data_IF_333010794099
#
_entry.id   IF_333010794099
#
_cell.length_a   1.000
_cell.length_b   1.000
_cell.length_c   1.000
_cell.angle_alpha   90.00
_cell.angle_beta   90.00
_cell.angle_gamma   90.00
#
_symmetry.space_group_name_H-M   'P 1'
#
loop_
_entity.id
_entity.type
_entity.pdbx_description
1 polymer ?
#
# COMPACT_ATOMS: atom_id res chain seq x y z
N UNK A 1 6.32 -10.23 -6.47
CA UNK A 1 6.67 -9.17 -6.57
C UNK A 1 6.77 -8.85 -4.94
N UNK A 2 7.87 -8.61 -4.54
CA UNK A 2 8.04 -7.75 -2.99
C UNK A 2 8.01 -6.42 -2.89
N UNK A 3 7.33 -5.46 -2.63
CA UNK A 3 7.72 -4.16 -2.30
C UNK A 3 8.04 -3.61 -1.10
N UNK A 4 9.06 -3.39 -0.34
CA UNK A 4 9.18 -2.53 0.87
C UNK A 4 8.55 -1.59 1.23
N UNK A 5 7.86 -1.59 2.19
CA UNK A 5 7.21 -0.31 2.86
C UNK A 5 8.29 0.59 3.67
N UNK A 6 8.74 1.31 3.21
CA UNK A 6 9.93 2.27 4.41
C UNK A 6 8.92 2.77 5.03
N UNK A 7 9.85 3.20 6.33
CA UNK A 7 8.53 4.43 7.47
C UNK A 7 8.57 5.80 6.93
N UNK A 8 7.42 6.14 7.30
CA UNK A 8 7.20 7.70 7.12
C UNK A 8 7.14 8.48 8.28
N UNK A 9 7.45 9.68 8.01
CA UNK A 9 7.19 10.66 9.55
C UNK A 9 7.17 9.86 11.10
N UNK A 10 8.62 9.37 11.22
CA UNK A 10 8.89 9.02 12.76
C UNK A 10 8.11 8.20 12.90
N UNK A 11 6.83 6.97 12.14
CA UNK A 11 5.55 6.30 12.60
C UNK A 11 6.15 5.28 13.76
N UNK A 12 7.30 5.04 13.16
CA UNK A 12 7.39 3.77 13.38
C UNK A 12 7.28 2.18 12.80
N UNK A 13 6.53 2.63 11.61
CA UNK A 13 5.70 1.72 11.15
C UNK A 13 6.81 1.94 9.76
N UNK A 14 6.99 -0.05 9.63
CA UNK A 14 7.50 -0.57 8.16
C UNK A 14 6.96 -1.92 7.93
N UNK A 15 6.63 -2.34 6.70
CA UNK A 15 6.51 -3.30 6.25
C UNK A 15 6.76 -3.76 4.40
N UNK A 16 6.21 -4.66 4.42
CA UNK A 16 5.89 -5.00 3.14
C UNK A 16 4.66 -5.58 2.66
N UNK A 17 4.55 -4.95 1.32
CA UNK A 17 3.74 -5.57 0.33
C UNK A 17 3.93 -6.62 -0.62
N UNK A 18 3.26 -8.00 -0.61
CA UNK A 18 3.67 -8.80 -1.71
C UNK A 18 2.19 -8.51 -2.26
N UNK A 19 2.86 -8.95 -3.57
CA UNK A 19 1.82 -8.77 -5.09
C UNK A 19 2.06 -10.18 -5.79
N UNK A 20 1.10 -10.85 -6.35
CA UNK A 20 1.10 -11.99 -6.39
C UNK A 20 -0.08 -12.21 -7.79
N UNK A 21 0.31 -12.40 -9.21
CA UNK A 21 -1.13 -12.44 -10.16
C UNK A 21 -1.26 -13.91 -10.36
N UNK A 22 -2.76 -14.05 -10.22
CA UNK A 22 -3.58 -15.23 -10.55
C UNK A 22 -4.43 -15.08 -11.50
N UNK A 23 -4.90 -15.50 -12.20
CA UNK A 23 -6.20 -15.58 -13.26
C UNK A 23 -6.06 -14.46 -13.66
N UNK A 24 -5.30 -13.55 -14.01
CA UNK A 24 -5.58 -12.03 -14.85
C UNK A 24 -5.93 -10.57 -13.44
N UNK A 25 -5.52 -11.21 -12.16
CA UNK A 25 -5.73 -10.55 -11.12
C UNK A 25 -4.48 -10.58 -10.58
N UNK A 26 -4.11 -8.98 -9.39
CA UNK A 26 -3.28 -9.38 -8.47
C UNK A 26 -3.51 -9.20 -7.12
N UNK A 27 -3.35 -10.36 -6.48
CA UNK A 27 -3.49 -10.32 -5.43
C UNK A 27 -2.38 -9.25 -4.43
N UNK A 28 -2.79 -8.26 -3.14
CA UNK A 28 -1.65 -7.30 -2.75
C UNK A 28 -2.30 -7.74 -1.09
N UNK A 29 -0.53 -8.52 -0.47
CA UNK A 29 -0.74 -8.75 0.73
C UNK A 29 -0.04 -7.41 1.31
N UNK A 30 -0.64 -6.43 2.68
CA UNK A 30 0.34 -5.74 2.88
C UNK A 30 0.29 -6.22 5.02
N UNK A 31 1.60 -6.44 4.67
CA UNK A 31 2.23 -6.88 6.17
C UNK A 31 2.93 -5.61 7.11
N UNK A 32 2.26 -4.87 7.94
CA UNK A 32 3.09 -3.73 8.90
C UNK A 32 3.49 -4.18 10.26
N UNK A 33 4.94 -4.15 10.30
CA UNK A 33 5.66 -4.10 11.74
C UNK A 33 5.03 -2.62 12.15
N UNK A 34 4.94 -2.28 14.02
CA UNK A 34 4.52 -1.24 14.23
C UNK A 34 3.28 -0.66 14.62
N UNK A 35 2.45 -1.55 13.66
CA UNK A 35 1.04 -0.87 13.13
C UNK A 35 0.51 -0.90 15.03
N UNK A 36 -0.58 -0.11 15.28
CA UNK A 36 -1.08 0.11 16.64
C UNK A 36 -2.25 -0.83 17.02
N UNK A 37 -2.47 -1.58 17.92
CA UNK A 37 -3.77 -2.73 17.41
C UNK A 37 -4.95 -1.70 17.60
N UNK A 38 -5.71 -2.67 17.37
CA UNK A 38 -7.17 -2.29 16.60
C UNK A 38 -7.24 -0.74 16.18
N UNK A 39 -6.76 -0.20 15.23
CA UNK A 39 -6.68 1.13 14.57
C UNK A 39 -6.86 0.44 13.24
N UNK A 40 -7.70 1.03 12.70
CA UNK A 40 -7.70 0.65 11.20
C UNK A 40 -7.05 1.93 10.01
N UNK A 41 -6.08 1.20 9.73
CA UNK A 41 -5.21 1.99 8.23
C UNK A 41 -5.43 1.96 7.39
N UNK A 42 -5.78 2.87 6.32
CA UNK A 42 -6.18 3.08 5.13
C UNK A 42 -5.01 2.87 4.48
N UNK A 43 -5.14 2.20 3.41
CA UNK A 43 -3.59 1.54 2.32
C UNK A 43 -4.02 1.45 1.07
N UNK A 44 -3.71 2.21 0.02
CA UNK A 44 -4.09 2.61 -1.52
C UNK A 44 -2.86 2.16 -2.38
N UNK A 45 -2.79 1.73 -3.67
CA UNK A 45 -2.28 2.35 -4.73
C UNK A 45 -2.60 4.23 -4.82
N UNK A 46 -1.26 4.51 -5.63
CA UNK A 46 -1.07 5.85 -5.48
C UNK A 46 -0.67 6.08 -6.82
N UNK A 47 -0.96 6.85 -7.67
CA UNK A 47 0.22 7.48 -8.69
C UNK A 47 1.72 8.40 -7.94
N UNK A 48 2.24 8.08 -8.95
CA UNK A 48 3.51 9.15 -8.53
C UNK A 48 4.58 7.86 -7.51
N UNK A 49 5.05 8.97 -6.51
CA UNK A 49 6.39 8.14 -5.84
C UNK A 49 6.39 8.35 -4.53
N UNK A 50 6.53 8.21 -3.33
CA UNK A 50 6.57 8.61 -2.04
C UNK A 50 7.24 9.56 -1.37
N UNK A 51 7.91 10.81 -2.39
CA UNK A 51 7.91 11.98 -2.28
C UNK A 51 6.84 12.87 -2.30
N UNK A 52 6.01 12.32 -3.01
CA UNK A 52 5.08 13.63 -3.98
C UNK A 52 4.05 12.57 -4.31
N UNK A 53 3.28 11.95 -3.55
CA UNK A 53 2.00 11.07 -3.56
C UNK A 53 0.96 11.67 -4.81
N UNK A 54 0.36 11.08 -5.37
CA UNK A 54 -0.34 11.53 -6.17
C UNK A 54 -2.07 10.78 -5.69
N UNK A 55 -2.86 10.77 -6.89
CA UNK A 55 -4.38 10.61 -7.09
C UNK A 55 -4.30 9.06 -6.54
N UNK A 56 -5.43 8.39 -5.59
CA UNK A 56 -5.86 7.28 -5.47
C UNK A 56 -6.25 6.51 -6.88
N UNK A 57 -5.09 4.99 -6.84
CA UNK A 57 -5.49 4.38 -7.87
C UNK A 57 -6.34 3.64 -7.88
N UNK A 58 -5.81 2.34 -6.87
CA UNK A 58 -6.77 1.59 -6.42
C UNK A 58 -6.90 1.67 -5.15
N UNK A 59 -8.10 1.45 -4.22
CA UNK A 59 -8.20 1.33 -3.08
C UNK A 59 -7.54 0.16 -2.48
N UNK A 60 -7.22 -0.42 -1.53
CA UNK A 60 -6.25 -2.01 -0.93
C UNK A 60 -7.99 -1.90 0.56
N UNK A 61 -8.13 -2.94 1.13
CA UNK A 61 -8.15 -3.32 2.56
C UNK A 61 -7.57 -2.43 3.44
N UNK A 62 -7.95 -2.15 4.67
CA UNK A 62 -7.21 -1.38 5.29
C UNK A 62 -6.96 -1.96 6.03
N UNK A 63 -5.34 -2.38 6.78
CA UNK A 63 -4.70 -3.16 7.37
C UNK A 63 -5.40 -2.81 8.97
N UNK A 64 -6.21 -3.78 9.43
CA UNK A 64 -6.36 -4.26 11.27
C UNK A 64 -5.30 -4.92 11.75
N UNK A 65 -4.61 -4.26 12.86
CA UNK A 65 -3.59 -4.67 13.73
C UNK A 65 -2.54 -5.31 12.35
N UNK A 66 -2.27 -4.56 11.22
CA UNK A 66 -0.82 -4.16 10.45
C UNK A 66 -1.12 -5.54 9.29
N UNK A 67 -2.35 -5.91 8.86
CA UNK A 67 -2.27 -6.97 7.90
C UNK A 67 -3.89 -6.83 7.24
N UNK A 68 -3.73 -6.91 5.75
CA UNK A 68 -4.91 -6.40 5.04
C UNK A 68 -4.40 -7.94 3.45
N UNK A 69 -5.50 -7.83 2.97
CA UNK A 69 -5.12 -8.93 1.26
C UNK A 69 -6.70 -8.37 0.89
N UNK A 70 -6.25 -8.01 -0.25
CA UNK A 70 -6.79 -7.23 -1.60
C UNK A 70 -6.65 -7.75 -2.49
N UNK A 71 -7.62 -8.79 -3.71
CA UNK A 71 -7.77 -8.57 -5.39
C UNK A 71 -7.82 -7.17 -5.39
N UNK A 72 -7.12 -6.61 -6.75
CA UNK A 72 -7.39 -6.15 -7.64
C UNK A 72 -8.26 -6.98 -8.85
N UNK A 73 -8.79 -6.05 -9.87
CA UNK A 73 -9.72 -6.87 -10.62
C UNK A 73 -8.63 -6.24 -12.14
N UNK A 74 -7.39 -6.32 -12.02
CA UNK A 74 -6.46 -5.82 -12.79
C UNK A 74 -4.90 -6.78 -12.68
N UNK A 75 -4.60 -6.98 -14.08
CA UNK A 75 -3.17 -7.71 -14.05
C UNK A 75 -1.88 -7.33 -14.22
N UNK A 76 -0.41 -7.63 -14.12
CA UNK A 76 0.88 -6.84 -13.79
C UNK A 76 0.85 -6.12 -15.12
N UNK A 77 0.67 -6.68 -16.43
CA UNK A 77 0.68 -5.64 -17.65
C UNK A 77 0.06 -4.09 -17.13
N UNK A 78 -1.27 -4.20 -16.64
CA UNK A 78 -1.88 -3.17 -16.52
C UNK A 78 -1.25 -2.13 -15.59
N UNK A 79 -0.45 -2.48 -14.59
CA UNK A 79 -0.65 -2.13 -13.18
C UNK A 79 0.79 -1.37 -13.61
N UNK A 80 1.35 -2.03 -14.76
CA UNK A 80 2.63 -1.28 -15.13
C UNK A 80 2.65 -0.32 -16.41
N UNK A 81 1.66 -0.12 -17.04
CA UNK A 81 1.28 0.67 -17.69
C UNK A 81 1.07 1.78 -17.29
N UNK A 82 0.37 1.73 -15.96
CA UNK A 82 -0.01 3.12 -14.77
C UNK A 82 1.46 3.54 -14.07
N UNK A 83 2.56 2.92 -14.00
CA UNK A 83 3.55 3.60 -13.76
C UNK A 83 3.92 4.74 -14.13
N UNK A 84 4.59 5.46 -12.87
CA UNK A 84 4.84 5.30 -11.65
C UNK A 84 3.77 5.18 -10.75
N UNK A 85 4.14 3.98 -9.69
CA UNK A 85 2.81 3.85 -8.58
C UNK A 85 3.43 3.40 -7.26
N UNK A 86 3.01 3.87 -6.16
CA UNK A 86 3.32 3.63 -5.09
C UNK A 86 1.95 2.93 -4.35
N UNK A 87 2.82 2.14 -3.56
CA UNK A 87 1.42 1.63 -1.88
C UNK A 87 2.35 2.87 -0.68
N UNK A 88 0.63 3.34 -0.02
CA UNK A 88 1.42 3.92 1.14
C UNK A 88 -0.07 3.58 1.77
N UNK A 89 0.56 3.66 3.29
CA UNK A 89 -0.61 3.10 4.41
C UNK A 89 -0.24 4.82 4.92
N UNK A 90 -1.69 4.80 5.52
CA UNK A 90 -2.30 6.17 6.66
C UNK A 90 -2.37 5.88 7.78
N UNK A 91 -2.13 6.98 8.28
CA UNK A 91 -2.07 6.88 10.45
C UNK A 91 -3.59 6.77 10.72
N UNK A 92 -4.64 6.50 10.31
CA UNK A 92 -6.29 6.16 10.48
C UNK A 92 -6.98 7.05 9.46
N UNK A 93 -8.26 6.32 9.30
CA UNK A 93 -9.06 6.85 8.89
C UNK A 93 -9.82 8.68 9.64
N UNK A 94 -9.29 8.92 10.35
CA UNK A 94 -9.38 10.12 10.90
C UNK A 94 -8.23 11.21 10.72
N UNK A 95 -7.46 10.61 10.34
CA UNK A 95 -5.58 11.33 9.94
C UNK A 95 -5.30 10.43 8.74
N UNK A 96 -6.37 10.44 7.69
CA UNK A 96 -6.01 9.91 6.48
C UNK A 96 -5.30 11.09 5.79
N UNK A 97 -4.71 11.99 6.06
CA UNK A 97 -3.42 13.02 5.44
C UNK A 97 -2.53 12.44 5.95
N UNK A 98 -2.05 11.67 7.03
CA UNK A 98 -0.76 11.45 7.33
C UNK A 98 -0.52 10.23 7.32
N UNK A 99 0.88 9.61 6.52
CA UNK A 99 0.96 8.65 5.97
C UNK A 99 2.50 8.45 6.93
N UNK A 100 2.00 6.85 7.15
CA UNK A 100 3.00 5.90 8.15
C UNK A 100 3.92 5.15 7.68
N UNK A 101 3.92 4.87 6.12
CA UNK A 101 4.86 4.27 5.75
C UNK A 101 4.55 4.26 3.90
N UNK A 102 5.55 4.25 2.94
CA UNK A 102 5.44 4.05 2.01
C UNK A 102 6.20 3.00 0.89
N UNK A 103 6.13 2.56 -0.19
CA UNK A 103 7.09 1.83 -1.21
C UNK A 103 6.59 1.73 -2.46
N UNK A 104 7.31 2.04 -3.52
CA UNK A 104 7.49 2.14 -4.65
C UNK A 104 7.37 0.76 -6.07
N UNK A 105 6.36 0.68 -6.51
CA UNK A 105 6.30 -0.44 -7.22
C UNK A 105 6.72 -0.33 -8.42
N UNK A 106 7.97 -0.99 -8.56
CA UNK A 106 8.82 -1.33 -9.35
C UNK A 106 8.57 -2.69 -10.32
N UNK A 107 7.57 -2.42 -11.20
CA UNK A 107 7.03 -4.06 -12.43
C UNK A 107 7.72 -4.20 -13.09
#
# INVERSE_FOLDING_TARGET
MVVVLNELNDSGESGTATLVEKDGKVEVTVDMLGAPAGVVQPSHIHTGDCANTGAVVYPLEFPTDGQAVTTLPVGFDELKAQQPLLINVHKSTTLASVYVSCGELEL
#
